data_IF_686841665051
#
_entry.id   IF_686841665051
#
_cell.length_a   1.000
_cell.length_b   1.000
_cell.length_c   1.000
_cell.angle_alpha   90.00
_cell.angle_beta   90.00
_cell.angle_gamma   90.00
#
_symmetry.space_group_name_H-M   'P 1'
#
loop_
_entity.id
_entity.type
_entity.pdbx_description
1 polymer ?
#
# COMPACT_ATOMS: atom_id res chain seq x y z
N UNK A 1 -18.67 -11.30 -12.40
CA UNK A 1 -18.82 -11.19 -13.78
C UNK A 1 -18.83 -9.39 -13.89
N UNK A 2 -17.68 -9.57 -14.83
CA UNK A 2 -16.89 -8.16 -15.51
C UNK A 2 -17.93 -7.71 -16.17
N UNK A 3 -18.23 -6.48 -15.73
CA UNK A 3 -19.20 -5.70 -16.31
C UNK A 3 -18.25 -5.05 -17.51
N UNK A 4 -18.27 -5.39 -18.57
CA UNK A 4 -17.80 -5.04 -19.85
C UNK A 4 -18.79 -3.57 -20.22
N UNK A 5 -17.83 -2.43 -19.82
CA UNK A 5 -18.56 -1.07 -20.02
C UNK A 5 -18.57 -1.15 -21.82
N UNK A 6 -19.71 -0.15 -22.37
CA UNK A 6 -19.35 0.39 -23.37
C UNK A 6 -18.40 1.56 -23.86
N UNK A 7 -18.14 2.05 -24.84
CA UNK A 7 -17.20 2.99 -24.90
C UNK A 7 -18.05 4.08 -24.56
N UNK A 8 -18.99 4.55 -24.32
CA UNK A 8 -19.60 5.86 -24.10
C UNK A 8 -19.69 5.80 -22.33
N UNK A 9 -20.47 4.57 -22.09
CA UNK A 9 -19.88 4.72 -20.78
C UNK A 9 -18.49 4.63 -19.91
N UNK A 10 -17.86 4.35 -20.44
CA UNK A 10 -16.70 4.49 -19.82
C UNK A 10 -16.07 5.94 -20.09
N UNK A 11 -16.12 6.12 -21.11
CA UNK A 11 -16.02 8.11 -21.57
C UNK A 11 -16.66 8.39 -20.67
N UNK A 12 -17.47 8.82 -19.93
CA UNK A 12 -18.42 8.93 -19.42
C UNK A 12 -18.07 8.89 -18.02
N UNK A 13 -17.41 7.73 -17.63
CA UNK A 13 -17.01 7.68 -16.18
C UNK A 13 -15.83 8.33 -15.87
N UNK A 14 -14.97 8.27 -16.83
CA UNK A 14 -13.54 8.51 -17.19
C UNK A 14 -13.21 10.43 -17.27
N UNK A 15 -14.50 10.82 -17.47
CA UNK A 15 -14.54 12.61 -17.41
C UNK A 15 -15.32 12.78 -16.15
N UNK A 16 -16.24 11.90 -15.72
CA UNK A 16 -16.80 12.20 -13.91
C UNK A 16 -15.46 12.00 -12.90
N UNK A 17 -14.46 11.04 -13.18
CA UNK A 17 -13.07 11.21 -12.24
C UNK A 17 -12.18 12.17 -12.67
N UNK A 18 -12.41 12.55 -14.28
CA UNK A 18 -11.52 14.25 -14.28
C UNK A 18 -12.02 15.37 -14.00
N UNK A 19 -13.21 15.44 -13.64
CA UNK A 19 -14.32 16.62 -12.92
C UNK A 19 -13.59 16.72 -11.88
N UNK A 20 -14.09 15.54 -10.73
CA UNK A 20 -14.02 15.02 -9.12
C UNK A 20 -12.60 15.58 -8.96
N UNK A 21 -11.55 15.66 -9.28
CA UNK A 21 -10.01 15.79 -9.50
C UNK A 21 -9.75 16.86 -8.72
N UNK A 22 -9.50 17.68 -9.01
CA UNK A 22 -10.18 19.45 -8.27
C UNK A 22 -10.94 19.38 -6.48
N UNK A 23 -9.65 19.95 -5.51
CA UNK A 23 -10.03 19.75 -4.41
C UNK A 23 -10.89 20.99 -3.96
N UNK A 24 -11.67 21.50 -2.95
CA UNK A 24 -12.34 22.44 -2.41
C UNK A 24 -11.18 23.25 -2.33
N UNK A 25 -11.96 24.62 -2.47
CA UNK A 25 -11.38 25.95 -2.65
C UNK A 25 -10.29 25.95 -1.11
N UNK A 26 -8.59 26.75 -1.09
CA UNK A 26 -8.17 26.73 0.09
C UNK A 26 -7.80 25.38 0.63
N UNK A 27 -8.52 24.28 -0.08
CA UNK A 27 -7.97 22.96 0.93
C UNK A 27 -6.56 22.49 0.42
N UNK A 28 -5.82 23.20 0.00
CA UNK A 28 -4.33 22.91 -0.64
C UNK A 28 -3.21 23.69 0.34
N UNK A 29 -4.01 25.03 0.37
CA UNK A 29 -3.08 25.80 1.22
C UNK A 29 -3.07 25.16 2.55
N UNK A 30 -4.44 25.11 3.35
CA UNK A 30 -5.15 24.73 4.29
C UNK A 30 -4.24 23.42 5.00
N UNK A 31 -4.77 22.65 4.08
CA UNK A 31 -4.55 21.32 4.61
C UNK A 31 -3.08 20.70 4.51
N UNK A 32 -2.95 20.90 3.16
CA UNK A 32 -1.36 20.43 2.53
C UNK A 32 -0.35 21.48 3.01
N UNK A 33 -0.18 22.85 2.52
CA UNK A 33 1.01 23.47 2.52
C UNK A 33 1.00 23.71 4.15
N UNK A 34 0.25 24.63 5.27
CA UNK A 34 0.63 25.06 6.36
C UNK A 34 0.37 23.90 7.67
N UNK A 35 0.56 22.67 6.81
CA UNK A 35 1.03 21.47 7.62
C UNK A 35 1.52 20.50 7.27
N UNK A 36 2.58 20.55 7.05
CA UNK A 36 3.85 19.74 6.28
C UNK A 36 3.85 18.43 6.59
N UNK A 37 3.69 17.44 6.19
CA UNK A 37 4.28 16.11 7.00
C UNK A 37 5.33 15.37 6.23
N UNK A 38 6.64 14.48 7.14
CA UNK A 38 7.32 13.87 6.78
C UNK A 38 6.60 13.04 5.92
N UNK A 39 5.52 11.89 6.45
CA UNK A 39 5.01 10.96 6.08
C UNK A 39 3.78 11.85 5.42
N UNK A 40 3.98 10.99 4.05
CA UNK A 40 2.83 11.22 3.08
C UNK A 40 1.20 10.29 3.78
N UNK A 41 1.74 8.78 3.89
CA UNK A 41 0.44 8.36 4.24
C UNK A 41 -0.11 9.13 5.26
N UNK A 42 0.41 9.33 6.65
CA UNK A 42 -0.10 10.31 7.40
C UNK A 42 -0.61 11.45 6.61
N UNK A 43 -0.35 12.43 5.72
CA UNK A 43 -0.60 13.27 5.31
C UNK A 43 -2.24 12.80 4.28
N UNK A 44 -2.00 12.11 4.15
CA UNK A 44 -3.34 11.33 3.12
C UNK A 44 -4.75 11.25 4.05
N UNK A 45 -4.56 10.39 5.44
CA UNK A 45 -5.39 10.01 6.08
C UNK A 45 -5.80 11.39 7.03
N UNK A 46 -5.38 12.33 7.22
CA UNK A 46 -5.42 13.69 7.57
C UNK A 46 -6.58 14.27 6.42
N UNK A 47 -6.35 14.45 5.23
CA UNK A 47 -6.89 15.03 4.24
C UNK A 47 -8.35 14.30 3.49
N UNK A 48 -7.71 13.20 3.96
CA UNK A 48 -9.30 12.37 3.88
C UNK A 48 -10.16 12.49 5.04
N UNK A 49 -9.96 12.32 6.10
CA UNK A 49 -10.72 13.16 7.73
C UNK A 49 -11.37 14.39 7.06
N UNK A 50 -9.97 15.48 6.45
CA UNK A 50 -10.51 17.01 6.48
C UNK A 50 -11.39 17.07 5.69
N UNK A 51 -12.06 16.48 4.17
CA UNK A 51 -12.32 16.58 3.78
C UNK A 51 -13.55 16.62 4.34
N UNK A 52 -14.20 15.69 4.90
CA UNK A 52 -15.43 15.24 5.97
C UNK A 52 -16.32 16.95 5.83
N UNK A 53 -15.29 17.75 6.14
CA UNK A 53 -15.98 19.30 6.39
C UNK A 53 -16.37 20.15 5.30
N UNK A 54 -15.93 19.34 4.29
CA UNK A 54 -16.36 20.34 2.84
C UNK A 54 -17.26 19.48 2.36
N UNK A 55 -17.73 18.31 3.12
CA UNK A 55 -18.93 17.49 2.48
C UNK A 55 -20.41 18.30 2.29
N UNK A 56 -21.33 18.44 1.62
CA UNK A 56 -22.50 18.86 2.85
C UNK A 56 -23.75 17.71 3.05
N UNK A 57 -23.07 16.39 2.90
CA UNK A 57 -23.90 15.13 3.59
C UNK A 57 -22.75 14.30 4.12
N UNK A 58 -22.21 14.61 4.78
CA UNK A 58 -20.92 13.99 5.09
C UNK A 58 -21.36 12.67 6.25
N UNK A 59 -22.21 12.21 6.59
CA UNK A 59 -22.77 11.58 7.72
C UNK A 59 -23.99 10.36 6.83
N UNK A 60 -24.28 10.79 5.86
CA UNK A 60 -25.45 10.00 4.97
C UNK A 60 -24.71 8.79 4.33
N UNK A 61 -24.83 7.29 4.87
CA UNK A 61 -24.15 6.20 4.61
C UNK A 61 -25.49 5.64 3.55
N UNK A 62 -26.20 6.08 2.76
CA UNK A 62 -26.92 6.07 1.25
C UNK A 62 -25.93 5.54 0.50
N UNK A 63 -26.49 4.68 -0.41
CA UNK A 63 -25.26 3.89 -1.25
C UNK A 63 -24.80 4.99 -2.31
N UNK A 64 -26.47 6.05 -2.64
CA UNK A 64 -25.93 6.71 -3.63
C UNK A 64 -24.91 7.80 -3.15
N UNK A 65 -24.91 8.67 -1.98
CA UNK A 65 -24.21 8.81 -1.08
C UNK A 65 -22.49 8.93 -1.03
N UNK A 66 -22.37 7.39 -0.55
CA UNK A 66 -21.40 6.88 -0.67
C UNK A 66 -20.92 6.67 -1.65
N UNK A 67 -21.48 6.40 -3.07
CA UNK A 67 -20.95 6.43 -3.90
C UNK A 67 -20.13 7.38 -4.58
N UNK A 68 -20.83 8.53 -4.78
CA UNK A 68 -20.44 9.75 -5.03
C UNK A 68 -19.39 10.24 -4.48
N UNK A 69 -19.37 10.02 -2.69
CA UNK A 69 -18.46 10.24 -1.60
C UNK A 69 -16.93 9.42 -2.52
N UNK A 70 -17.43 8.08 -2.73
CA UNK A 70 -15.69 7.17 -3.17
C UNK A 70 -15.49 7.45 -4.37
N UNK A 71 -16.64 7.70 -5.29
CA UNK A 71 -15.88 8.62 -6.54
C UNK A 71 -15.13 9.87 -6.63
N UNK A 72 -15.10 10.77 -5.82
CA UNK A 72 -14.84 11.69 -4.93
C UNK A 72 -13.35 11.50 -4.53
N UNK A 73 -13.45 10.48 -3.50
CA UNK A 73 -12.23 10.28 -2.95
C UNK A 73 -10.97 9.48 -3.85
N UNK A 74 -11.76 9.07 -4.69
CA UNK A 74 -10.89 7.84 -5.93
C UNK A 74 -10.12 9.06 -7.06
N UNK A 75 -10.67 9.85 -7.32
CA UNK A 75 -10.09 11.12 -7.95
C UNK A 75 -9.44 12.25 -7.40
N UNK A 76 -9.46 12.34 -5.98
CA UNK A 76 -8.85 13.47 -5.41
C UNK A 76 -7.31 12.95 -4.74
N UNK A 77 -7.65 11.39 -4.06
CA UNK A 77 -6.44 11.25 -3.74
C UNK A 77 -5.05 10.79 -4.24
N UNK A 78 -5.30 10.97 -5.53
CA UNK A 78 -3.63 11.54 -6.62
C UNK A 78 -3.16 12.59 -6.40
N UNK A 79 -3.99 13.83 -6.72
CA UNK A 79 -3.87 15.37 -6.29
C UNK A 79 -3.03 15.30 -4.94
N UNK A 80 -3.92 14.82 -3.93
CA UNK A 80 -3.21 14.88 -2.58
C UNK A 80 -2.01 14.04 -2.66
N UNK A 81 -1.50 13.19 -2.56
CA UNK A 81 -1.00 12.42 -2.79
C UNK A 81 0.20 13.13 -3.90
N UNK A 82 0.26 13.98 -4.87
CA UNK A 82 1.39 14.79 -5.62
C UNK A 82 1.84 16.06 -4.78
N UNK A 83 0.36 16.33 -4.30
CA UNK A 83 1.00 17.93 -3.76
C UNK A 83 1.63 17.85 -2.63
N UNK A 84 1.42 16.94 -1.43
CA UNK A 84 1.79 16.55 -0.42
C UNK A 84 3.30 16.16 -0.16
N UNK A 85 3.60 15.23 -1.66
CA UNK A 85 4.84 15.23 -2.11
C UNK A 85 6.07 16.22 -2.30
N UNK A 86 5.13 17.41 -3.51
CA UNK A 86 5.68 18.60 -3.63
C UNK A 86 6.05 18.91 -2.33
N UNK A 87 4.98 19.27 -1.55
CA UNK A 87 5.00 20.20 -0.11
C UNK A 87 6.40 19.72 0.22
N UNK A 88 6.30 18.30 1.02
CA UNK A 88 7.46 17.19 1.50
C UNK A 88 8.75 17.54 0.57
N UNK A 89 8.68 17.88 -0.44
CA UNK A 89 10.07 18.05 -1.47
C UNK A 89 10.12 19.64 -0.77
N UNK A 90 9.77 20.47 -0.55
CA UNK A 90 10.50 21.77 -0.71
C UNK A 90 11.02 21.98 1.05
N UNK A 91 9.76 21.05 1.82
CA UNK A 91 9.87 21.40 3.62
C UNK A 91 11.04 20.64 4.06
N UNK A 92 11.13 19.42 3.75
CA UNK A 92 12.32 18.82 4.66
C UNK A 92 12.98 18.19 3.49
N UNK A 93 13.20 18.45 1.88
CA UNK A 93 14.43 18.07 1.42
C UNK A 93 14.64 19.38 0.83
N UNK A 94 14.59 20.73 1.15
CA UNK A 94 15.16 21.89 0.56
C UNK A 94 15.23 21.69 -0.82
N UNK A 95 14.04 21.63 -1.86
CA UNK A 95 14.07 21.51 -3.09
C UNK A 95 12.80 22.37 -3.57
N UNK A 96 13.03 22.95 -4.61
CA UNK A 96 11.45 23.41 -5.65
C UNK A 96 10.66 22.74 -5.46
N UNK A 97 9.66 23.46 -5.17
CA UNK A 97 7.97 22.57 -5.22
C UNK A 97 7.69 23.30 -6.50
N UNK A 98 6.48 21.94 -6.64
CA UNK A 98 5.91 22.16 -8.72
C UNK A 98 4.50 21.69 -8.31
N UNK A 99 3.77 22.98 -8.08
CA UNK A 99 2.14 22.65 -8.57
C UNK A 99 1.58 22.41 -9.76
N UNK A 100 1.90 21.60 -10.59
CA UNK A 100 1.18 21.95 -11.51
C UNK A 100 -0.51 21.67 -11.92
N UNK A 101 -1.25 22.59 -12.74
CA UNK A 101 -2.31 22.96 -12.97
C UNK A 101 -2.89 20.85 -13.30
N UNK A 102 -4.50 20.72 -13.15
CA UNK A 102 -4.75 19.81 -12.92
C UNK A 102 -5.26 19.61 -14.86
N UNK A 103 -4.92 19.01 -15.19
CA UNK A 103 -5.33 18.50 -16.61
C UNK A 103 -6.50 17.39 -16.65
N UNK A 104 -7.93 18.18 -17.68
CA UNK A 104 -8.94 17.09 -17.60
C UNK A 104 -9.17 15.91 -18.03
N UNK A 105 -7.95 16.09 -19.27
CA UNK A 105 -7.63 14.67 -20.47
C UNK A 105 -6.83 13.55 -19.85
N UNK A 106 -6.22 14.38 -18.27
CA UNK A 106 -4.61 12.83 -18.49
C UNK A 106 -6.18 11.69 -17.67
N UNK A 107 -5.62 10.67 -17.78
CA UNK A 107 -5.79 9.44 -16.97
C UNK A 107 -4.95 9.42 -15.31
N UNK A 108 -5.46 8.74 -14.51
CA UNK A 108 -4.89 9.05 -13.42
C UNK A 108 -3.17 8.63 -13.31
N UNK A 109 -3.23 7.57 -13.75
CA UNK A 109 -1.79 7.12 -13.90
C UNK A 109 -0.33 8.41 -15.08
N UNK A 110 -1.11 9.54 -16.00
CA UNK A 110 -0.86 10.56 -16.36
C UNK A 110 -0.78 11.62 -15.38
N UNK A 111 -1.98 11.82 -14.92
CA UNK A 111 -1.92 12.65 -13.75
C UNK A 111 -1.06 12.40 -12.62
N UNK A 112 -0.68 11.51 -12.39
CA UNK A 112 0.65 10.69 -11.30
C UNK A 112 1.64 11.74 -12.02
N UNK A 113 2.29 10.63 -13.12
CA UNK A 113 3.45 11.12 -13.45
C UNK A 113 3.82 12.82 -13.77
N UNK A 114 3.21 13.43 -14.64
CA UNK A 114 3.00 14.85 -14.62
C UNK A 114 3.12 15.56 -13.34
N UNK A 115 2.31 15.60 -12.30
CA UNK A 115 1.77 16.12 -10.93
C UNK A 115 3.24 15.56 -10.01
N UNK A 116 4.16 14.97 -10.19
CA UNK A 116 5.22 14.56 -9.71
C UNK A 116 6.87 15.08 -10.35
N UNK A 117 6.68 15.22 -11.50
CA UNK A 117 7.79 15.58 -12.58
C UNK A 117 7.62 16.63 -12.94
N UNK A 118 9.01 17.55 -12.24
CA UNK A 118 9.10 18.92 -12.60
C UNK A 118 8.88 19.21 -14.01
N UNK A 119 9.73 18.65 -15.30
CA UNK A 119 9.04 19.23 -16.37
C UNK A 119 7.92 18.46 -17.30
N UNK A 120 7.13 17.86 -16.21
CA UNK A 120 5.97 17.07 -16.73
C UNK A 120 5.69 16.05 -17.65
N UNK A 121 6.97 15.14 -17.91
CA UNK A 121 7.10 14.90 -19.15
C UNK A 121 6.51 13.43 -18.70
N UNK A 122 6.45 12.47 -19.78
CA UNK A 122 5.85 11.22 -19.37
C UNK A 122 6.08 10.58 -20.85
N UNK A 123 6.20 9.48 -21.07
CA UNK A 123 5.81 8.91 -22.48
C UNK A 123 4.58 7.49 -22.16
N UNK A 124 3.52 7.28 -23.36
CA UNK A 124 2.62 6.75 -23.16
C UNK A 124 2.78 5.34 -22.69
N UNK A 125 4.11 4.51 -22.71
CA UNK A 125 4.70 3.44 -22.18
C UNK A 125 4.59 3.76 -20.66
N UNK A 126 5.02 4.55 -20.23
CA UNK A 126 5.21 4.78 -18.67
C UNK A 126 3.35 5.06 -18.34
N UNK A 127 2.96 5.78 -18.74
CA UNK A 127 1.74 5.75 -18.41
C UNK A 127 1.02 4.53 -18.26
N UNK A 128 1.46 3.45 -19.67
CA UNK A 128 0.14 2.39 -19.15
C UNK A 128 0.72 1.53 -18.35
N UNK A 129 2.21 1.31 -17.69
CA UNK A 129 3.15 0.40 -16.93
C UNK A 129 2.62 1.06 -15.37
N UNK A 130 2.48 2.40 -14.94
CA UNK A 130 1.41 2.88 -13.94
C UNK A 130 0.37 2.55 -14.03
N UNK A 131 -0.42 2.30 -15.05
CA UNK A 131 -1.36 2.09 -15.01
C UNK A 131 -1.85 0.81 -14.58
N UNK A 132 -1.12 -0.20 -14.98
CA UNK A 132 -1.07 -1.26 -14.95
C UNK A 132 -0.88 -1.66 -13.17
N UNK A 133 0.14 -1.10 -12.63
CA UNK A 133 0.48 -1.28 -11.32
C UNK A 133 -0.45 -0.60 -10.65
N UNK A 134 -1.70 0.04 -10.90
CA UNK A 134 -2.75 0.74 -10.28
C UNK A 134 -3.99 0.06 -10.15
N UNK A 135 -4.05 -0.91 -11.17
CA UNK A 135 -4.95 -1.74 -11.01
C UNK A 135 -4.66 -2.98 -10.42
N UNK A 136 -3.25 -3.61 -10.19
CA UNK A 136 -2.67 -4.85 -9.98
C UNK A 136 -3.25 -4.26 -8.34
N UNK A 137 -3.23 -3.38 -8.40
CA UNK A 137 -3.19 -2.96 -6.27
C UNK A 137 -4.50 -2.17 -5.97
N UNK A 138 -5.62 -2.10 -7.04
CA UNK A 138 -7.11 -2.20 -6.60
C UNK A 138 -7.57 -2.77 -5.42
N UNK A 139 -7.42 -4.36 -5.17
CA UNK A 139 -8.17 -5.15 -5.01
C UNK A 139 -7.18 -6.10 -4.71
N UNK A 140 -7.70 -6.68 -3.58
CA UNK A 140 -6.77 -7.67 -2.98
C UNK A 140 -7.84 -8.77 -1.69
N UNK A 141 -9.10 -8.69 -1.74
CA UNK A 141 -10.31 -9.33 -0.75
C UNK A 141 -10.30 -8.16 0.63
N UNK A 142 -11.61 -9.32 1.02
CA UNK A 142 -12.32 -7.96 1.96
C UNK A 142 -11.30 -8.97 3.74
N UNK A 143 -10.41 -9.51 3.64
CA UNK A 143 -9.37 -10.21 4.33
C UNK A 143 -8.20 -9.62 4.21
N UNK A 144 -7.74 -8.49 3.75
CA UNK A 144 -6.95 -8.02 3.55
C UNK A 144 -6.96 -6.95 4.57
N UNK A 145 -5.80 -6.52 5.54
CA UNK A 145 -5.75 -5.70 6.75
C UNK A 145 -6.64 -4.18 7.02
N UNK A 146 -6.05 -3.55 5.68
CA UNK A 146 -6.76 -2.30 5.34
C UNK A 146 -7.94 -2.18 4.90
N UNK A 147 -8.46 -3.23 4.35
CA UNK A 147 -9.71 -3.66 3.34
C UNK A 147 -11.11 -4.03 5.26
N UNK A 148 -10.35 -4.75 5.88
CA UNK A 148 -10.88 -5.29 6.82
C UNK A 148 -11.19 -4.28 7.99
N UNK A 149 -9.91 -3.48 7.80
CA UNK A 149 -10.16 -2.37 8.60
C UNK A 149 -11.28 -0.97 8.34
N UNK A 150 -11.01 -0.77 6.78
CA UNK A 150 -12.68 -0.30 6.31
C UNK A 150 -14.00 -0.76 6.68
N UNK A 151 -14.10 -2.08 6.65
CA UNK A 151 -15.07 -2.57 6.86
C UNK A 151 -15.54 -2.60 8.67
N UNK A 152 -14.58 -2.79 9.31
CA UNK A 152 -14.71 -2.95 10.31
C UNK A 152 -15.83 -1.68 11.18
N UNK A 153 -15.17 -0.67 10.20
CA UNK A 153 -15.06 0.43 10.74
C UNK A 153 -16.79 0.98 10.28
N UNK A 154 -16.74 0.74 9.05
CA UNK A 154 -18.40 0.89 7.98
C UNK A 154 -18.96 -0.05 8.66
N UNK A 155 -19.17 -1.24 9.55
CA UNK A 155 -19.90 -2.00 10.05
C UNK A 155 -20.51 -1.27 11.52
N UNK A 156 -19.81 -0.31 11.85
CA UNK A 156 -20.29 0.56 13.06
C UNK A 156 -21.40 2.05 12.67
N UNK A 157 -21.55 1.52 11.69
CA UNK A 157 -22.68 2.75 10.74
C UNK A 157 -22.00 4.46 10.45
N UNK A 158 -20.30 4.36 10.67
CA UNK A 158 -19.74 5.72 10.42
C UNK A 158 -20.08 6.36 9.01
N UNK A 159 -19.12 7.69 9.02
CA UNK A 159 -18.87 8.39 7.58
C UNK A 159 -18.17 7.80 6.31
N UNK A 160 -18.13 7.89 5.62
CA UNK A 160 -16.88 7.67 4.49
C UNK A 160 -15.49 7.87 4.55
N UNK A 161 -15.24 8.94 5.39
CA UNK A 161 -14.33 9.59 5.60
C UNK A 161 -13.19 8.88 6.35
N UNK A 162 -14.10 8.93 7.23
CA UNK A 162 -13.35 7.97 8.91
C UNK A 162 -12.97 6.57 8.35
N UNK A 163 -13.86 5.87 7.55
CA UNK A 163 -13.46 4.55 7.32
C UNK A 163 -12.78 4.37 6.44
N UNK A 164 -12.78 5.53 5.45
CA UNK A 164 -11.27 5.18 4.23
C UNK A 164 -9.98 5.42 5.18
N UNK A 165 -9.85 6.97 6.19
CA UNK A 165 -8.81 7.20 6.88
C UNK A 165 -8.18 6.15 7.58
N UNK A 166 -9.13 4.94 8.60
CA UNK A 166 -8.81 4.00 8.89
C UNK A 166 -8.07 2.67 8.04
N UNK A 167 -8.75 2.61 6.73
CA UNK A 167 -8.10 1.98 5.54
C UNK A 167 -6.27 2.50 5.61
N UNK A 168 -6.22 3.76 5.05
CA UNK A 168 -5.03 4.38 4.72
C UNK A 168 -4.07 4.23 6.20
N UNK A 169 -4.97 4.46 6.98
CA UNK A 169 -3.92 4.03 8.30
C UNK A 169 -3.30 1.98 8.77
N UNK A 170 -4.07 1.96 8.61
CA UNK A 170 -3.74 0.40 8.30
C UNK A 170 -3.13 -0.06 7.60
N UNK A 171 -2.74 0.78 6.15
CA UNK A 171 -2.11 0.15 4.95
C UNK A 171 -0.17 1.28 5.40
N UNK A 172 -0.74 2.16 6.15
CA UNK A 172 0.81 2.79 6.15
C UNK A 172 1.85 1.98 7.47
N UNK A 173 0.80 1.09 7.81
CA UNK A 173 1.90 -0.22 8.81
C UNK A 173 3.05 -0.75 8.07
N UNK A 174 4.54 -0.61 8.65
CA UNK A 174 5.53 -1.21 7.92
C UNK A 174 5.03 -2.95 7.57
N UNK A 175 4.32 -3.86 8.65
CA UNK A 175 3.96 -5.08 8.25
C UNK A 175 3.21 -5.39 6.52
N UNK A 176 2.22 -4.38 6.45
CA UNK A 176 1.42 -4.32 5.24
C UNK A 176 1.72 -3.33 4.32
N UNK A 177 1.55 -1.97 4.24
CA UNK A 177 1.99 -1.14 2.69
C UNK A 177 3.45 -0.88 2.95
N UNK A 178 4.19 -1.66 3.99
CA UNK A 178 5.97 -1.60 4.10
C UNK A 178 6.72 -2.56 2.64
N UNK A 179 5.86 -3.88 2.85
CA UNK A 179 6.57 -4.35 2.10
C UNK A 179 7.02 -3.96 0.68
N UNK A 180 6.86 -2.93 -0.04
CA UNK A 180 7.53 -3.09 -1.13
C UNK A 180 9.08 -2.29 -0.95
N UNK A 181 8.84 -1.53 -0.11
CA UNK A 181 10.06 -0.53 0.36
C UNK A 181 10.54 -1.54 1.24
N UNK A 182 10.46 -2.70 1.71
CA UNK A 182 11.69 -3.18 2.62
C UNK A 182 11.99 -3.82 0.78
N UNK A 183 11.47 -4.89 0.13
CA UNK A 183 11.91 -5.27 -1.03
C UNK A 183 12.92 -4.66 -1.65
N UNK A 184 13.02 -2.85 -2.30
CA UNK A 184 13.78 -2.23 -2.38
C UNK A 184 14.94 -2.49 -1.54
N UNK A 185 14.38 -1.71 -0.48
CA UNK A 185 15.87 -2.15 0.63
C UNK A 185 16.93 -3.12 0.73
N UNK A 186 16.28 -3.82 0.56
CA UNK A 186 17.01 -6.17 -0.09
C UNK A 186 17.34 -5.78 -0.77
N UNK A 187 17.21 -5.25 -1.98
CA UNK A 187 17.72 -5.28 -3.28
C UNK A 187 19.12 -4.42 -2.97
N UNK A 188 18.82 -3.24 -2.28
CA UNK A 188 20.00 -1.99 -2.55
C UNK A 188 21.12 -2.55 -1.64
N UNK A 189 20.34 -3.53 -0.57
CA UNK A 189 21.69 -4.03 0.08
C UNK A 189 22.59 -4.89 -0.35
N UNK A 190 21.84 -5.67 -1.41
CA UNK A 190 22.52 -7.09 -2.32
C UNK A 190 23.11 -6.48 -3.22
N UNK A 191 23.01 -4.95 -4.14
CA UNK A 191 23.40 -4.47 -4.64
C UNK A 191 24.86 -3.81 -4.05
N UNK A 192 24.93 -3.60 -2.60
CA UNK A 192 26.51 -2.73 -1.96
C UNK A 192 27.03 -4.15 -2.03
N UNK A 193 26.65 -5.25 -1.51
CA UNK A 193 27.67 -6.63 -1.22
C UNK A 193 28.06 -7.42 -2.10
N UNK A 194 27.56 -7.71 -2.99
CA UNK A 194 27.54 -8.43 -4.30
C UNK A 194 28.36 -7.79 -5.48
N UNK A 195 29.17 -8.44 -5.79
CA UNK A 195 29.89 -7.90 -6.96
C UNK A 195 29.26 -7.83 -8.20
N UNK A 196 29.08 -9.19 -8.50
CA UNK A 196 27.82 -9.36 -9.51
C UNK A 196 26.49 -9.71 -9.48
N UNK A 197 25.43 -8.90 -9.70
CA UNK A 197 24.26 -9.44 -9.80
C UNK A 197 23.70 -10.45 -10.42
N UNK A 198 24.38 -10.84 -11.28
CA UNK A 198 23.93 -11.73 -12.74
C UNK A 198 24.21 -13.28 -11.91
N UNK A 199 25.76 -13.00 -11.01
CA UNK A 199 25.90 -14.48 -10.64
C UNK A 199 25.19 -15.30 -9.67
N UNK A 200 24.30 -16.29 -9.80
CA UNK A 200 23.59 -17.15 -9.44
C UNK A 200 24.17 -17.48 -8.20
N UNK A 201 25.49 -17.87 -7.86
CA UNK A 201 26.14 -18.49 -6.31
C UNK A 201 26.18 -17.06 -5.52
N UNK A 202 26.73 -16.08 -6.09
CA UNK A 202 26.53 -14.88 -5.15
C UNK A 202 25.23 -14.19 -4.93
N UNK A 203 24.22 -14.91 -5.37
CA UNK A 203 23.04 -14.46 -5.19
C UNK A 203 22.15 -15.24 -4.02
N UNK A 204 22.94 -16.78 -4.46
CA UNK A 204 22.11 -17.64 -3.75
C UNK A 204 22.90 -17.61 -2.00
N UNK A 205 24.27 -17.34 -2.22
CA UNK A 205 25.06 -17.00 -0.82
C UNK A 205 24.73 -15.39 -0.03
N UNK A 206 24.21 -14.48 -0.60
CA UNK A 206 23.36 -13.39 0.05
C UNK A 206 22.01 -13.69 0.44
N UNK A 207 21.27 -14.45 -0.14
CA UNK A 207 20.16 -15.19 0.57
C UNK A 207 20.40 -16.20 1.50
N UNK A 208 21.00 -17.01 1.51
CA UNK A 208 21.19 -17.64 2.75
C UNK A 208 21.59 -17.08 3.58
N UNK A 209 22.20 -15.76 3.56
CA UNK A 209 23.25 -14.62 5.10
C UNK A 209 21.57 -14.18 5.42
N UNK A 210 20.62 -13.98 4.34
CA UNK A 210 19.71 -13.17 5.00
C UNK A 210 18.80 -14.49 5.45
N UNK A 211 18.84 -15.22 5.10
CA UNK A 211 17.60 -16.37 5.82
C UNK A 211 18.57 -16.49 7.70
N UNK A 212 19.74 -17.01 7.68
CA UNK A 212 20.15 -16.85 8.72
C UNK A 212 20.41 -15.56 9.76
N UNK A 213 20.20 -14.45 8.73
CA UNK A 213 20.29 -12.72 10.18
C UNK A 213 21.38 -12.38 10.19
N UNK A 214 22.05 -12.96 9.04
CA UNK A 214 23.74 -12.20 8.67
C UNK A 214 24.07 -11.12 7.42
N UNK A 215 22.61 -10.91 6.79
CA UNK A 215 22.37 -9.85 5.88
C UNK A 215 21.36 -9.20 5.52
N UNK A 216 21.03 -7.76 5.01
CA UNK A 216 19.88 -7.07 5.16
C UNK A 216 19.70 -6.98 6.53
N UNK A 217 18.43 -6.67 6.63
CA UNK A 217 17.65 -6.14 8.17
C UNK A 217 17.69 -6.84 9.21
N UNK A 218 18.53 -8.21 8.70
CA UNK A 218 18.71 -9.36 10.04
C UNK A 218 17.50 -9.80 10.52
N UNK A 219 16.40 -9.93 9.95
CA UNK A 219 15.07 -10.13 10.14
C UNK A 219 14.73 -11.75 9.84
N UNK A 220 15.84 -12.60 8.92
CA UNK A 220 15.67 -13.32 8.44
C UNK A 220 14.77 -13.93 6.83
N UNK A 221 14.13 -12.36 6.97
CA UNK A 221 12.92 -12.53 5.62
C UNK A 221 13.89 -11.89 4.45
N UNK A 222 13.47 -13.10 3.20
CA UNK A 222 13.27 -12.46 1.99
C UNK A 222 12.43 -11.80 1.50
N UNK A 223 11.96 -10.43 1.82
CA UNK A 223 10.86 -9.65 1.32
C UNK A 223 10.70 -9.76 -0.09
N UNK A 224 9.31 -9.85 -0.40
CA UNK A 224 8.81 -10.13 -1.87
C UNK A 224 8.70 -11.61 -2.50
N UNK A 225 8.65 -12.68 -1.41
CA UNK A 225 8.82 -14.25 -1.53
C UNK A 225 7.85 -14.37 -0.04
N UNK A 226 7.08 -15.06 -1.00
CA UNK A 226 5.65 -15.36 0.29
C UNK A 226 4.45 -15.19 0.02
N UNK A 227 3.48 -15.59 0.16
CA UNK A 227 1.97 -14.78 -0.18
C UNK A 227 1.20 -15.66 1.19
N UNK A 228 0.10 -15.07 1.74
CA UNK A 228 -1.28 -15.52 2.26
C UNK A 228 -1.94 -16.92 1.36
N UNK A 229 -2.45 -16.19 0.18
CA UNK A 229 -3.24 -17.04 -0.46
C UNK A 229 -2.49 -17.50 -1.62
N UNK A 230 -1.79 -17.04 -1.95
CA UNK A 230 -0.74 -17.66 -3.21
C UNK A 230 0.52 -18.44 -3.10
N UNK A 231 0.50 -20.12 -3.36
CA UNK A 231 1.28 -20.58 -3.00
C UNK A 231 2.09 -21.62 -4.13
N UNK A 232 1.55 -21.22 -5.26
CA UNK A 232 2.49 -21.16 -6.70
C UNK A 232 3.04 -19.88 -7.69
N UNK A 233 2.01 -19.44 -7.47
CA UNK A 233 2.26 -18.16 -8.14
C UNK A 233 1.27 -17.57 -8.08
N UNK A 234 1.63 -15.48 -7.67
CA UNK A 234 0.93 -14.62 -7.85
C UNK A 234 0.41 -13.81 -9.08
N UNK A 235 -0.68 -14.13 -9.75
CA UNK A 235 -1.17 -13.75 -10.56
C UNK A 235 -0.45 -12.17 -11.42
N UNK A 236 -0.75 -11.59 -10.25
CA UNK A 236 0.28 -10.20 -10.42
C UNK A 236 1.50 -9.64 -10.41
N UNK A 237 2.00 -10.24 -9.94
CA UNK A 237 3.62 -10.63 -9.70
C UNK A 237 4.17 -10.86 -11.32
N UNK A 238 3.09 -12.52 -11.57
CA UNK A 238 3.94 -12.68 -13.68
C UNK A 238 3.52 -11.55 -14.46
N UNK A 239 2.07 -11.19 -14.30
CA UNK A 239 1.86 -9.48 -15.11
C UNK A 239 2.92 -8.31 -14.97
N UNK A 240 3.12 -8.50 -13.69
CA UNK A 240 4.22 -7.21 -13.63
C UNK A 240 5.46 -7.34 -14.16
N UNK A 241 6.02 -8.65 -13.65
CA UNK A 241 7.24 -9.26 -14.27
C UNK A 241 7.58 -9.18 -15.72
N UNK A 242 6.39 -9.56 -16.19
CA UNK A 242 6.50 -9.68 -18.30
C UNK A 242 6.58 -8.24 -18.09
N UNK A 243 5.97 -7.29 -17.77
CA UNK A 243 6.27 -5.54 -18.50
C UNK A 243 7.61 -5.03 -17.92
N UNK A 244 7.34 -5.70 -16.37
CA UNK A 244 9.24 -4.72 -16.30
C UNK A 244 10.37 -5.06 -16.91
N UNK A 245 10.04 -6.69 -17.60
CA UNK A 245 11.43 -7.27 -18.01
C UNK A 245 11.46 -6.85 -19.53
N UNK A 246 10.32 -6.38 -20.36
CA UNK A 246 9.78 -5.40 -21.52
C UNK A 246 10.41 -3.80 -21.10
N UNK A 247 10.41 -3.39 -20.17
CA UNK A 247 10.74 -1.99 -19.56
C UNK A 247 11.87 -1.84 -19.27
N UNK A 248 12.79 -2.65 -19.28
CA UNK A 248 13.92 -2.76 -18.20
C UNK A 248 15.06 -3.57 -19.72
N UNK A 249 14.68 -4.23 -20.44
CA UNK A 249 15.38 -4.57 -22.05
C UNK A 249 15.95 -3.57 -22.33
N UNK A 250 17.71 -3.34 -22.29
CA UNK A 250 18.44 -2.57 -22.69
C UNK A 250 18.63 -0.91 -22.25
N UNK A 251 18.51 -0.85 -21.06
CA UNK A 251 18.28 -0.14 -20.18
C UNK A 251 19.82 -0.29 -18.64
N UNK A 252 19.83 0.45 -18.31
CA UNK A 252 20.37 0.73 -16.84
C UNK A 252 19.80 -0.53 -15.76
N UNK A 253 18.49 -0.59 -15.92
CA UNK A 253 17.41 -1.83 -15.03
C UNK A 253 17.85 -3.04 -15.56
N UNK A 254 18.52 -3.54 -16.47
CA UNK A 254 18.17 -4.95 -17.35
C UNK A 254 18.87 -5.52 -16.04
N UNK A 255 20.33 -5.11 -15.80
CA UNK A 255 20.94 -6.40 -14.29
C UNK A 255 20.34 -6.52 -13.55
N UNK A 256 19.57 -5.64 -12.94
CA UNK A 256 18.68 -5.13 -11.86
C UNK A 256 17.70 -5.72 -11.85
N UNK A 257 16.57 -6.14 -13.30
CA UNK A 257 15.92 -6.99 -13.44
C UNK A 257 16.19 -8.23 -12.96
N UNK A 258 17.21 -8.79 -13.71
CA UNK A 258 17.89 -10.39 -13.62
C UNK A 258 18.28 -10.72 -12.27
N UNK A 259 18.37 -10.07 -11.64
CA UNK A 259 19.04 -9.88 -10.01
C UNK A 259 17.12 -10.43 -9.36
N UNK A 260 16.42 -9.71 -9.67
CA UNK A 260 15.14 -9.91 -8.99
C UNK A 260 14.38 -11.44 -9.91
N UNK A 261 14.89 -11.57 -10.89
CA UNK A 261 14.55 -13.00 -11.46
C UNK A 261 15.74 -14.22 -10.82
N UNK A 262 16.52 -14.09 -10.16
CA UNK A 262 17.70 -14.86 -9.78
C UNK A 262 16.74 -14.92 -8.05
N UNK A 263 16.59 -14.04 -7.59
CA UNK A 263 15.79 -13.85 -5.77
C UNK A 263 14.99 -14.59 -6.15
N UNK A 264 13.81 -14.53 -7.24
CA UNK A 264 12.38 -15.53 -7.52
C UNK A 264 12.55 -16.76 -7.12
N UNK A 265 13.48 -17.33 -8.21
CA UNK A 265 14.17 -18.45 -8.81
C UNK A 265 14.87 -19.62 -7.60
N UNK A 266 15.49 -18.29 -7.00
CA UNK A 266 16.50 -19.33 -6.21
C UNK A 266 16.15 -19.40 -4.82
N UNK A 267 15.26 -18.88 -4.37
CA UNK A 267 14.41 -18.57 -3.00
C UNK A 267 13.62 -19.89 -2.63
N UNK A 268 12.58 -20.44 -3.46
CA UNK A 268 12.23 -21.73 -2.97
C UNK A 268 13.27 -22.69 -2.66
N UNK A 269 14.16 -22.99 -3.35
CA UNK A 269 15.40 -24.15 -3.36
C UNK A 269 15.93 -23.56 -1.64
N UNK A 270 16.73 -22.61 -1.60
CA UNK A 270 17.06 -22.21 -0.67
C UNK A 270 16.39 -22.28 0.68
N UNK A 271 15.20 -22.06 0.75
CA UNK A 271 13.71 -22.23 1.69
C UNK A 271 13.84 -23.38 2.35
N UNK A 272 13.99 -24.56 1.70
CA UNK A 272 13.67 -25.87 1.13
C UNK A 272 14.80 -26.45 2.20
N UNK A 273 16.06 -25.92 1.91
CA UNK A 273 17.64 -26.75 2.16
C UNK A 273 17.39 -26.20 3.98
N UNK A 274 17.50 -24.94 3.35
CA UNK A 274 18.14 -24.02 5.21
C UNK A 274 16.94 -24.39 6.35
N UNK A 275 15.97 -24.15 5.96
CA UNK A 275 14.54 -24.37 7.48
C UNK A 275 14.11 -25.76 7.21
N UNK A 276 14.48 -26.56 6.22
CA UNK A 276 13.87 -27.79 6.07
C UNK A 276 11.80 -27.97 6.04
N UNK A 277 11.78 -25.97 5.12
CA UNK A 277 10.25 -26.27 5.48
C UNK A 277 9.87 -26.68 3.84
N UNK A 278 9.01 -27.75 3.85
CA UNK A 278 8.15 -28.21 2.31
C UNK A 278 7.11 -27.28 1.80
N UNK A 279 7.06 -25.98 2.65
CA UNK A 279 5.96 -25.23 1.90
C UNK A 279 6.34 -24.44 0.73
N UNK A 280 6.03 -24.33 -0.45
CA UNK A 280 6.37 -23.93 -1.41
C UNK A 280 5.89 -22.04 -1.18
N UNK A 281 6.94 -21.34 -1.62
CA UNK A 281 6.87 -20.48 -1.73
C UNK A 281 7.02 -19.38 -2.84
N UNK A 282 6.34 -18.56 -3.10
CA UNK A 282 6.28 -17.52 -4.65
C UNK A 282 6.34 -16.28 -4.47
N UNK A 283 6.89 -15.97 -5.56
CA UNK A 283 6.76 -14.12 -5.42
C UNK A 283 5.54 -13.53 -5.40
N UNK A 284 5.41 -12.22 -4.35
CA UNK A 284 4.49 -11.50 -4.78
C UNK A 284 4.14 -10.44 -5.60
N UNK A 285 3.41 -9.47 -5.27
CA UNK A 285 3.27 -8.35 -6.56
C UNK A 285 4.64 -7.28 -5.84
N UNK A 286 5.38 -7.36 -5.03
CA UNK A 286 5.95 -6.20 -4.36
C UNK A 286 7.09 -7.06 -4.41
N UNK A 287 7.37 -7.65 -5.17
CA UNK A 287 8.72 -8.27 -5.88
C UNK A 287 9.10 -7.34 -6.88
N UNK A 288 8.02 -7.10 -8.23
CA UNK A 288 8.35 -5.93 -8.64
C UNK A 288 7.81 -5.22 -8.85
N UNK A 289 7.47 -4.30 -8.03
CA UNK A 289 6.93 -3.30 -8.04
C UNK A 289 7.76 -2.02 -7.98
N UNK A 290 8.39 -2.36 -6.74
CA UNK A 290 9.83 -1.40 -6.52
C UNK A 290 10.61 -0.99 -7.62
N UNK A 291 10.83 -1.93 -8.32
CA UNK A 291 11.48 -1.79 -10.02
C UNK A 291 11.03 -0.73 -10.73
N UNK A 292 9.57 -1.50 -11.07
CA UNK A 292 8.89 -0.47 -12.02
C UNK A 292 8.92 0.66 -11.37
N UNK A 293 8.60 1.14 -10.05
CA UNK A 293 8.48 2.48 -9.38
C UNK A 293 9.82 3.05 -10.10
N UNK A 294 10.84 2.58 -9.56
CA UNK A 294 12.60 3.10 -9.77
C UNK A 294 12.56 3.89 -11.17
N UNK A 295 11.96 2.75 -12.39
CA UNK A 295 12.28 3.12 -13.71
C UNK A 295 11.32 4.09 -14.13
N UNK A 296 10.04 4.28 -13.54
CA UNK A 296 9.22 5.26 -13.79
C UNK A 296 9.80 6.87 -13.34
N UNK A 297 10.69 6.65 -12.84
CA UNK A 297 11.20 7.96 -11.76
C UNK A 297 10.78 7.93 -10.60
N UNK A 298 9.73 7.38 -10.44
CA UNK A 298 8.77 7.74 -8.63
C UNK A 298 9.55 7.39 -7.62
N UNK A 299 9.45 8.46 -6.96
CA UNK A 299 10.17 8.15 -5.67
C UNK A 299 9.54 7.22 -4.48
N UNK A 300 10.57 6.93 -3.90
CA UNK A 300 10.15 5.62 -2.72
C UNK A 300 8.83 6.24 -1.68
N UNK A 301 9.27 7.30 -1.18
CA UNK A 301 8.10 8.63 -0.72
C UNK A 301 6.97 8.17 -1.01
N UNK A 302 6.69 7.62 -2.28
CA UNK A 302 5.30 7.73 -3.20
C UNK A 302 5.10 6.32 -2.94
N UNK A 303 5.81 5.14 -2.69
CA UNK A 303 5.46 3.66 -3.21
C UNK A 303 4.12 3.21 -2.16
N UNK A 304 4.46 3.65 -0.89
CA UNK A 304 3.33 3.29 -0.43
C UNK A 304 1.60 4.17 -0.65
N UNK A 305 2.02 5.74 -0.56
CA UNK A 305 1.12 6.13 -1.00
C UNK A 305 0.25 5.53 -2.27
N UNK A 306 1.12 5.49 -3.46
CA UNK A 306 0.70 4.80 -4.58
C UNK A 306 -0.30 3.63 -4.57
N UNK A 307 0.22 2.75 -3.76
CA UNK A 307 -0.73 1.42 -3.17
C UNK A 307 -2.12 2.05 -2.67
N UNK A 308 -2.45 2.76 -1.70
CA UNK A 308 -3.27 3.56 -1.01
C UNK A 308 -4.14 3.97 -2.53
N UNK A 309 -3.67 4.76 -3.00
CA UNK A 309 -4.26 5.26 -4.24
C UNK A 309 -5.38 4.59 -4.96
N UNK A 310 -4.42 3.49 -5.44
CA UNK A 310 -5.06 2.48 -5.53
C UNK A 310 -5.93 1.54 -5.19
N UNK A 311 -5.25 1.39 -4.11
CA UNK A 311 -6.59 0.57 -3.01
C UNK A 311 -7.86 0.86 -2.86
N UNK A 312 -7.64 2.84 -2.85
CA UNK A 312 -9.28 3.21 -2.43
C UNK A 312 -10.08 2.91 -3.07
N UNK A 313 -10.27 2.33 -4.65
CA UNK A 313 -11.46 2.03 -5.22
C UNK A 313 -11.68 0.13 -4.54
N UNK A 314 -10.92 -0.87 -3.71
CA UNK A 314 -11.39 -1.63 -3.60
C UNK A 314 -11.76 -1.32 -1.81
N UNK A 315 -10.96 -0.30 -1.35
CA UNK A 315 -11.50 0.08 0.30
C UNK A 315 -13.18 0.50 -0.32
N UNK A 316 -13.71 1.24 -1.24
CA UNK A 316 -14.81 1.98 -1.56
C UNK A 316 -16.08 0.62 -1.70
N UNK A 317 -15.26 -0.20 -2.98
CA UNK A 317 -16.44 -1.77 -3.18
C UNK A 317 -16.77 -2.27 -1.79
N UNK A 318 -15.63 -2.49 -0.79
CA UNK A 318 -15.84 -3.54 -0.13
C UNK A 318 -16.55 -2.38 1.04
N UNK A 319 -16.94 -1.11 1.78
CA UNK A 319 -17.47 -0.51 1.98
C UNK A 319 -19.42 -0.47 1.78
N UNK A 320 -18.82 0.14 0.18
CA UNK A 320 -20.87 -0.23 -0.62
C UNK A 320 -21.20 -1.98 0.00
N UNK A 321 -20.28 -2.91 -0.16
CA UNK A 321 -20.63 -4.26 -0.12
C UNK A 321 -20.96 -4.44 1.43
N UNK A 322 -20.19 -3.64 2.40
CA UNK A 322 -20.85 -4.03 3.84
C UNK A 322 -22.19 -3.69 4.00
N UNK A 323 -22.38 -2.40 3.51
CA UNK A 323 -23.73 -1.30 4.11
C UNK A 323 -24.39 -2.05 3.18
N UNK A 324 -24.88 -2.57 1.82
CA UNK A 324 -25.59 -3.58 1.24
C UNK A 324 -26.12 -4.79 1.85
N UNK A 325 -25.03 -5.56 2.40
CA UNK A 325 -25.45 -6.51 2.86
C UNK A 325 -26.01 -6.60 4.68
N UNK A 326 -26.72 -5.32 4.81
CA UNK A 326 -26.89 -5.07 6.06
C UNK A 326 -26.38 -5.69 7.23
N UNK A 327 -24.95 -5.78 7.26
CA UNK A 327 -24.11 -6.95 8.42
C UNK A 327 -24.44 -6.04 10.04
N UNK A 328 -24.11 -6.73 11.02
CA UNK A 328 -24.30 -6.27 12.29
C UNK A 328 -23.25 -5.66 12.46
N UNK A 329 -22.48 -5.03 13.66
CA UNK A 329 -21.68 -4.25 13.69
C UNK A 329 -20.22 -5.62 13.98
N UNK A 330 -19.14 -5.86 13.14
CA UNK A 330 -18.17 -6.39 13.65
C UNK A 330 -17.50 -6.96 15.17
N UNK A 331 -18.12 -7.88 15.59
CA UNK A 331 -17.32 -7.80 16.74
C UNK A 331 -16.76 -9.45 16.99
N UNK A 332 -15.47 -9.59 16.86
CA UNK A 332 -14.59 -10.81 16.83
C UNK A 332 -15.48 -11.38 18.11
N UNK A 333 -14.96 -12.48 18.34
CA UNK A 333 -15.21 -13.42 19.42
C UNK A 333 -13.67 -13.28 20.02
N UNK A 334 -13.85 -13.42 21.07
CA UNK A 334 -12.31 -13.27 22.05
C UNK A 334 -12.71 -14.11 23.31
N UNK A 335 -11.42 -15.06 23.82
CA UNK A 335 -11.75 -15.59 25.17
C UNK A 335 -10.60 -15.40 25.96
N UNK A 336 -11.13 -14.49 27.35
CA UNK A 336 -10.27 -14.46 28.02
C UNK A 336 -9.20 -15.72 28.94
N UNK A 337 -7.56 -15.37 28.16
CA UNK A 337 -6.59 -16.67 29.01
C UNK A 337 -6.55 -16.56 30.34
N UNK A 338 -6.66 -15.42 30.97
CA UNK A 338 -6.46 -14.90 32.31
C UNK A 338 -8.06 -15.85 33.43
N UNK A 339 -7.26 -16.59 34.38
CA UNK A 339 -7.92 -17.11 36.03
C UNK A 339 -8.71 -15.77 36.16
N UNK A 340 -9.88 -15.90 36.51
CA UNK A 340 -10.94 -15.00 37.11
C UNK A 340 -10.14 -14.77 38.31
N UNK A 341 -10.11 -13.71 38.81
CA UNK A 341 -9.28 -13.00 40.03
C UNK A 341 -10.54 -12.54 40.72
N UNK A 342 -10.09 -12.61 42.34
CA UNK A 342 -11.00 -12.40 43.68
C UNK A 342 -10.32 -10.37 43.17
N UNK A 343 -11.48 -9.50 43.35
CA UNK A 343 -11.71 -8.29 43.50
C UNK A 343 -11.77 -8.08 44.44
N UNK A 344 -9.82 -7.27 45.04
CA UNK A 344 -9.98 -6.82 46.30
C UNK A 344 -9.55 -5.22 46.47
N UNK A 345 -10.89 -4.57 47.51
CA UNK A 345 -11.01 -3.33 47.91
C UNK A 345 -9.33 -2.44 47.74
N UNK A 346 -9.66 -1.44 47.40
CA UNK A 346 -8.37 -0.95 47.69
C UNK A 346 -7.60 -0.65 49.00
N UNK A 347 -8.70 -0.23 49.57
CA UNK A 347 -8.28 -0.19 51.35
C UNK A 347 -7.64 -2.01 51.82
N UNK A 348 -7.72 -2.95 51.33
CA UNK A 348 -7.14 -4.43 51.64
C UNK A 348 -6.23 -4.45 50.61
N UNK A 349 -5.85 -3.66 49.76
CA UNK A 349 -4.65 -4.22 49.00
C UNK A 349 -3.11 -3.54 50.00
N UNK A 350 -2.09 -5.02 50.24
CA UNK A 350 -0.99 -4.43 50.78
C UNK A 350 -0.01 -4.32 49.27
N UNK A 351 0.99 -3.88 49.57
CA UNK A 351 1.73 -3.49 48.74
C UNK A 351 1.72 -4.71 47.30
N UNK A 352 1.90 -4.30 46.26
CA UNK A 352 2.03 -4.63 45.26
C UNK A 352 2.68 -6.06 44.79
N UNK A 353 2.53 -7.23 45.18
CA UNK A 353 3.39 -8.49 44.79
C UNK A 353 3.61 -7.98 43.44
N UNK A 354 5.04 -7.97 42.76
CA UNK A 354 4.79 -7.53 41.26
C UNK A 354 3.76 -8.74 40.73
N UNK A 355 3.00 -8.57 39.66
CA UNK A 355 2.38 -9.75 39.28
C UNK A 355 3.29 -9.59 38.47
N UNK A 356 3.81 -10.77 38.36
CA UNK A 356 4.76 -11.61 37.33
C UNK A 356 3.97 -12.39 35.99
N UNK A 357 3.29 -11.36 35.56
CA UNK A 357 2.41 -11.41 34.35
C UNK A 357 4.22 -11.74 33.54
N UNK A 358 4.09 -13.52 33.70
CA UNK A 358 5.07 -13.92 32.51
C UNK A 358 4.35 -13.84 31.34
N UNK A 359 5.56 -13.06 30.40
CA UNK A 359 4.79 -13.14 29.00
C UNK A 359 4.72 -14.46 28.76
N UNK A 360 3.56 -15.55 28.58
CA UNK A 360 4.22 -16.74 27.32
C UNK A 360 3.62 -16.44 26.01
N UNK A 361 4.46 -16.17 25.14
CA UNK A 361 4.87 -16.08 23.49
C UNK A 361 3.41 -16.89 23.29
N UNK A 362 3.26 -16.40 22.23
CA UNK A 362 2.05 -16.60 21.70
C UNK A 362 1.92 -18.25 21.11
N UNK A 363 3.08 -18.62 20.77
CA UNK A 363 3.54 -20.20 20.34
C UNK A 363 3.21 -21.13 21.17
N UNK A 364 3.57 -20.70 22.86
CA UNK A 364 3.02 -21.53 24.30
C UNK A 364 1.76 -21.37 24.54
N UNK A 365 1.19 -20.83 24.09
CA UNK A 365 -0.08 -20.70 24.62
C UNK A 365 -1.28 -21.53 23.81
N UNK A 366 -1.46 -22.89 24.64
CA UNK A 366 -2.01 -24.19 23.72
C UNK A 366 -3.22 -23.81 25.03
#
# INVERSE_FOLDING_TARGET
EMCIRDRAQLTAFTQTLAQCRELPEDFIEDMIMKAPSPDIMNKLARCVLALYSYDEQPDDISIENVLRQSIQLVAQLPTIMSYAYQVKRRHYYHKSMYIHPIRKEHTTAQFILNSIRSDRKFTDEEAKLLDLCLMLHAEHGGGNNSTFSTRVLTSSGTDTYSAIAAGIGSLKGPRHGGANIKVTQMLDCMEQEISDLTDEGQVADFLKRIIHKQAGDHSGLIYGMGHAVYTLSDPRAVLLKEQARKFASGTEFEEKFRSIELVERLTPEIFAREKGNKKRVCANVDLYSGLVYRMLGIPVDLFTPLFAVARMAGWAAHRMEELISGGRIIRPAYKSVSLPGVYTPITQRTEAQPHSSVYVPTEERI
#
